data_IF_538684176567
#
_entry.id   IF_538684176567
#
_cell.length_a   1.000
_cell.length_b   1.000
_cell.length_c   1.000
_cell.angle_alpha   90.00
_cell.angle_beta   90.00
_cell.angle_gamma   90.00
#
_symmetry.space_group_name_H-M   'P 1'
#
loop_
_entity.id
_entity.type
_entity.pdbx_description
1 polymer ?
#
# COMPACT_ATOMS: atom_id res chain seq x y z
N UNK A 1 20.21 -0.22 3.32
CA UNK A 1 19.48 -1.37 2.62
C UNK A 1 17.91 -1.16 2.20
N UNK A 2 17.06 -1.16 1.05
CA UNK A 2 15.82 -1.28 1.42
C UNK A 2 14.90 -2.23 1.90
N UNK A 3 14.13 -2.48 2.44
CA UNK A 3 13.26 -3.02 2.89
C UNK A 3 11.85 -2.58 2.93
N UNK A 4 11.28 -3.91 1.76
CA UNK A 4 9.99 -4.09 1.06
C UNK A 4 9.18 -5.38 1.91
N UNK A 5 7.98 -4.97 2.10
CA UNK A 5 7.13 -5.99 2.69
C UNK A 5 6.18 -6.43 1.93
N UNK A 6 5.65 -7.17 1.17
CA UNK A 6 4.34 -7.53 0.50
C UNK A 6 2.94 -7.32 1.57
N UNK A 7 2.57 -6.31 1.25
CA UNK A 7 0.82 -6.10 2.22
C UNK A 7 -0.27 -6.25 1.30
N UNK A 8 -1.13 -7.06 1.78
CA UNK A 8 -2.37 -7.30 0.63
C UNK A 8 -3.35 -6.51 1.81
N UNK A 9 -4.05 -6.11 0.71
CA UNK A 9 -5.70 -5.72 1.25
C UNK A 9 -6.55 -5.46 -0.30
N UNK A 10 -7.33 -5.18 0.37
CA UNK A 10 -8.85 -5.08 -0.63
C UNK A 10 -9.06 -4.12 -1.36
N UNK A 11 -8.81 -3.80 -2.94
CA UNK A 11 -8.98 -3.12 -3.23
C UNK A 11 -10.43 -2.32 -3.23
N UNK A 12 -10.17 -0.46 -3.13
CA UNK A 12 -11.36 0.15 -2.57
C UNK A 12 -12.45 0.18 -4.38
N UNK A 13 -11.98 -0.43 -5.04
CA UNK A 13 -12.84 0.00 -6.62
C UNK A 13 -13.40 -1.86 -6.56
N UNK A 14 -12.53 -2.35 -6.92
CA UNK A 14 -13.53 -3.96 -7.16
C UNK A 14 -13.27 -4.74 -6.34
N UNK A 15 -12.96 -4.57 -4.96
CA UNK A 15 -13.07 -5.42 -3.90
C UNK A 15 -12.47 -6.72 -3.85
N UNK A 16 -11.37 -6.72 -4.93
CA UNK A 16 -10.61 -7.76 -5.31
C UNK A 16 -9.50 -7.65 -3.96
N UNK A 17 -8.94 -8.99 -2.97
CA UNK A 17 -8.03 -9.01 -2.75
C UNK A 17 -6.71 -8.61 -3.57
N UNK A 18 -5.80 -7.56 -2.97
CA UNK A 18 -4.66 -7.42 -3.96
C UNK A 18 -3.14 -7.06 -2.76
N UNK A 19 -2.15 -7.38 -3.76
CA UNK A 19 -1.17 -7.23 -2.68
C UNK A 19 0.07 -5.93 -3.41
N UNK A 20 0.56 -5.95 -2.88
CA UNK A 20 1.54 -4.06 -3.06
C UNK A 20 2.97 -4.39 -2.04
N UNK A 21 4.36 -4.13 -3.22
CA UNK A 21 5.42 -4.14 -1.63
C UNK A 21 5.32 -2.54 -1.24
N UNK A 22 5.84 -2.82 0.04
CA UNK A 22 5.85 -1.21 0.50
C UNK A 22 7.21 -0.98 0.88
N UNK A 23 7.97 0.27 0.88
CA UNK A 23 8.88 0.30 1.03
C UNK A 23 8.73 0.94 2.81
N UNK A 24 10.01 0.19 3.67
CA UNK A 24 9.98 0.27 4.95
C UNK A 24 11.13 1.07 5.61
N UNK A 25 11.32 1.87 4.40
CA UNK A 25 12.69 2.44 4.55
C UNK A 25 12.23 4.23 4.94
N UNK A 26 11.22 4.54 4.53
CA UNK A 26 10.22 5.98 5.21
C UNK A 26 9.36 6.09 6.33
N UNK A 27 9.29 6.49 7.08
CA UNK A 27 8.48 6.48 8.01
C UNK A 27 7.16 6.58 7.78
N UNK A 28 7.06 7.68 6.66
CA UNK A 28 5.70 7.94 5.93
C UNK A 28 5.62 8.15 5.02
N UNK A 29 4.88 7.37 4.09
CA UNK A 29 4.62 7.42 2.57
C UNK A 29 3.06 7.45 2.09
N UNK A 30 3.11 8.10 0.70
CA UNK A 30 1.78 8.42 0.39
C UNK A 30 2.48 8.67 -1.40
N UNK A 31 1.24 7.97 -2.37
CA UNK A 31 1.53 7.64 -3.29
C UNK A 31 0.15 6.75 -4.22
N UNK A 32 0.08 6.71 -5.40
CA UNK A 32 -0.40 6.16 -6.27
C UNK A 32 -0.27 5.00 -6.90
N UNK A 33 -0.94 3.87 -6.92
CA UNK A 33 -0.68 2.64 -7.45
C UNK A 33 -2.11 2.22 -8.12
N UNK A 34 -2.20 1.70 -9.04
CA UNK A 34 -3.38 1.00 -10.06
C UNK A 34 -3.15 -0.47 -9.59
N UNK A 35 -4.61 -0.77 -9.40
CA UNK A 35 -5.13 -1.92 -9.34
C UNK A 35 -4.65 -3.29 -10.27
N UNK A 36 -4.29 -3.88 -9.69
CA UNK A 36 -3.86 -5.07 -10.90
C UNK A 36 -5.18 -5.82 -11.59
N UNK A 37 -6.25 -6.02 -10.80
CA UNK A 37 -7.62 -6.61 -11.12
C UNK A 37 -7.68 -5.68 -12.22
N UNK A 38 -8.70 -4.15 -11.48
CA UNK A 38 -9.44 -3.58 -12.21
C UNK A 38 -8.89 -2.30 -12.71
N UNK A 39 -7.42 -1.85 -12.81
CA UNK A 39 -6.44 -1.05 -13.12
C UNK A 39 -6.91 0.71 -12.82
N UNK A 40 -7.77 0.61 -11.94
CA UNK A 40 -8.20 2.01 -11.40
C UNK A 40 -7.05 2.14 -10.41
N UNK A 41 -7.04 3.79 -10.50
CA UNK A 41 -6.05 4.58 -9.41
C UNK A 41 -6.51 4.17 -8.03
N UNK A 42 -5.62 3.98 -6.97
CA UNK A 42 -5.66 3.80 -5.90
C UNK A 42 -4.98 4.61 -4.92
N UNK A 43 -5.59 5.44 -3.80
CA UNK A 43 -4.32 6.55 -3.34
C UNK A 43 -3.79 5.86 -2.01
N UNK A 44 -2.83 5.53 -1.64
CA UNK A 44 -1.94 5.26 -0.71
C UNK A 44 -1.50 5.64 0.30
N UNK A 45 -1.34 5.48 1.28
CA UNK A 45 -1.24 6.07 2.40
C UNK A 45 -0.33 5.39 3.60
N UNK A 46 0.70 5.18 3.97
CA UNK A 46 1.16 4.20 5.20
C UNK A 46 2.18 5.38 5.88
N UNK A 47 2.30 4.60 7.00
CA UNK A 47 3.14 5.18 7.97
C UNK A 47 3.86 3.60 8.71
N UNK A 48 5.80 3.83 8.61
CA UNK A 48 6.34 2.90 9.31
C UNK A 48 6.51 3.13 10.42
N UNK A 49 6.18 2.31 11.48
CA UNK A 49 7.44 2.86 12.92
C UNK A 49 8.02 1.18 13.22
N UNK A 50 9.18 1.36 13.52
CA UNK A 50 9.83 0.77 14.07
C UNK A 50 10.41 -0.73 12.98
N UNK A 51 10.38 -0.69 11.54
CA UNK A 51 10.27 -1.30 10.57
C UNK A 51 9.37 -1.73 10.11
N UNK A 52 8.05 -1.29 10.88
CA UNK A 52 6.39 -2.61 10.59
C UNK A 52 5.83 -1.59 10.37
N UNK A 53 4.63 -1.79 9.23
CA UNK A 53 3.58 -0.66 8.78
C UNK A 53 2.69 -0.53 10.29
N UNK A 54 2.42 0.24 11.17
CA UNK A 54 1.97 1.05 11.63
C UNK A 54 0.88 2.06 11.34
N UNK A 55 0.43 2.07 10.01
CA UNK A 55 -0.78 2.55 9.59
C UNK A 55 -0.82 2.17 7.94
N UNK A 56 -2.07 1.93 7.42
CA UNK A 56 -2.30 1.51 5.94
C UNK A 56 -3.95 2.33 5.38
N UNK A 57 -4.08 3.26 4.61
CA UNK A 57 -4.91 3.46 4.27
C UNK A 57 -4.89 3.57 2.40
N UNK A 58 -6.13 2.73 1.42
CA UNK A 58 -6.28 2.52 0.61
C UNK A 58 -7.49 3.00 0.36
N UNK A 59 -7.63 4.07 -1.32
CA UNK A 59 -8.69 4.77 -1.12
C UNK A 59 -8.97 5.18 -2.25
N UNK A 60 -10.18 5.43 -3.09
CA UNK A 60 -10.16 5.83 -4.21
C UNK A 60 -10.31 7.04 -4.39
#
# INVERSE_FOLDING_TARGET
MLEEVEHFFKCPHCFERISMLLDCSSEKQEYIEDCEVCCQAININFEIENGRIHFFSASQ
#
